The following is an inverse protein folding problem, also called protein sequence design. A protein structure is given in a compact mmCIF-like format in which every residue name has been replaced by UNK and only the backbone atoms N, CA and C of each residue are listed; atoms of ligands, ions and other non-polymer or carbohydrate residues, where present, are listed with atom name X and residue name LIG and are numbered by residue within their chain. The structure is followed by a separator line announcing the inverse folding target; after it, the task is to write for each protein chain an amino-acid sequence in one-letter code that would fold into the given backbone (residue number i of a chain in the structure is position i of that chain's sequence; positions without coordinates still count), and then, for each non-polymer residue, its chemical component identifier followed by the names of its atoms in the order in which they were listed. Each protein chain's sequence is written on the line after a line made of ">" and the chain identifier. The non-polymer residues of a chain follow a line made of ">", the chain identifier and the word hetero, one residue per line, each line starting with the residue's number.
data_IF_438917042057
#
_entry.id   IF_438917042057
#
_cell.length_a   1.000
_cell.length_b   1.000
_cell.length_c   1.000
_cell.angle_alpha   90.00
_cell.angle_beta   90.00
_cell.angle_gamma   90.00
#
_symmetry.space_group_name_H-M   'P 1'
#
loop_
_entity.id
_entity.type
_entity.pdbx_description
1 polymer ?
#
# COMPACT_ATOMS: atom_id res chain seq x y z
N UNK A 1 -15.81 -12.72 8.06
CA UNK A 1 -14.81 -12.68 7.50
C UNK A 1 -14.98 -13.99 6.22
N UNK A 2 -15.11 -13.75 5.13
CA UNK A 2 -14.85 -14.52 4.09
C UNK A 2 -14.00 -14.48 3.33
N UNK A 3 -13.09 -15.69 3.27
CA UNK A 3 -12.17 -15.33 2.71
C UNK A 3 -12.33 -16.95 1.12
N UNK A 4 -11.55 -15.82 0.46
CA UNK A 4 -11.76 -16.65 -1.08
C UNK A 4 -10.16 -16.55 -1.66
N UNK A 5 -9.76 -17.75 -2.33
CA UNK A 5 -8.66 -18.14 -2.97
C UNK A 5 -8.62 -18.70 -4.41
N UNK A 6 -7.70 -18.51 -5.23
CA UNK A 6 -7.68 -18.80 -6.05
C UNK A 6 -6.41 -19.05 -6.91
N UNK A 7 -6.10 -20.51 -7.27
CA UNK A 7 -4.86 -20.79 -7.97
C UNK A 7 -4.66 -19.68 -8.87
N UNK A 8 -5.24 -18.89 -10.04
CA UNK A 8 -4.77 -18.37 -11.07
C UNK A 8 -5.77 -17.70 -11.58
N UNK A 9 -5.92 -15.84 -11.49
CA UNK A 9 -6.81 -15.23 -11.71
C UNK A 9 -6.64 -13.93 -12.78
N UNK A 10 -7.34 -12.96 -12.71
CA UNK A 10 -6.87 -12.07 -13.63
C UNK A 10 -6.39 -10.91 -13.11
N UNK A 11 -7.27 -10.70 -11.44
CA UNK A 11 -7.01 -9.55 -10.68
C UNK A 11 -8.00 -9.49 -9.82
N UNK A 12 -7.46 -9.90 -8.24
CA UNK A 12 -8.48 -9.87 -7.03
C UNK A 12 -9.18 -8.67 -6.88
N UNK A 13 -8.59 -7.33 -6.95
CA UNK A 13 -9.30 -6.31 -7.19
C UNK A 13 -10.41 -5.97 -8.28
N UNK A 14 -9.96 -7.01 -9.65
CA UNK A 14 -11.27 -7.10 -10.63
C UNK A 14 -12.10 -8.01 -10.51
N UNK A 15 -11.71 -8.98 -9.60
CA UNK A 15 -12.77 -10.06 -9.24
C UNK A 15 -13.63 -9.81 -7.99
N UNK A 16 -13.33 -8.80 -6.94
CA UNK A 16 -14.48 -7.99 -6.10
C UNK A 16 -15.00 -6.86 -6.50
N UNK A 17 -14.61 -6.42 -7.72
CA UNK A 17 -15.27 -4.90 -8.44
C UNK A 17 -16.34 -5.59 -9.26
N UNK A 18 -16.97 -6.91 -9.65
CA UNK A 18 -17.05 -7.51 -10.42
C UNK A 18 -18.51 -8.09 -9.94
N UNK A 19 -18.06 -8.56 -8.46
CA UNK A 19 -19.13 -9.58 -7.42
C UNK A 19 -19.18 -8.73 -6.31
N UNK A 20 -19.04 -7.45 -5.91
CA UNK A 20 -19.21 -6.67 -4.94
C UNK A 20 -21.15 -7.20 -4.11
N UNK A 21 -21.87 -6.95 -4.84
CA UNK A 21 -22.99 -7.20 -4.74
C UNK A 21 -23.32 -8.72 -3.45
N UNK A 22 -22.59 -9.47 -4.43
CA UNK A 22 -22.53 -10.85 -3.73
C UNK A 22 -21.51 -10.87 -2.63
N UNK A 23 -20.60 -10.01 -2.37
CA UNK A 23 -19.32 -10.04 -1.29
C UNK A 23 -19.91 -9.28 -0.05
N UNK A 24 -19.78 -9.80 0.85
CA UNK A 24 -20.05 -9.41 2.24
C UNK A 24 -18.78 -8.34 2.82
N UNK A 25 -19.20 -7.19 3.72
CA UNK A 25 -18.36 -6.74 3.91
C UNK A 25 -16.74 -7.09 4.95
N UNK A 26 -15.88 -7.13 4.69
CA UNK A 26 -14.31 -7.63 5.00
C UNK A 26 -14.43 -9.10 4.39
N UNK A 27 -14.81 -9.21 2.97
CA UNK A 27 -14.33 -10.41 2.28
C UNK A 27 -12.77 -10.45 2.08
N UNK A 28 -11.94 -11.11 2.03
CA UNK A 28 -10.52 -11.27 1.46
C UNK A 28 -10.46 -12.06 0.40
N UNK A 29 -9.96 -12.14 -0.70
CA UNK A 29 -9.37 -12.26 -2.24
C UNK A 29 -7.97 -12.48 -2.45
N UNK A 30 -7.41 -13.69 -2.28
CA UNK A 30 -6.26 -14.11 -2.66
C UNK A 30 -5.89 -14.73 -4.04
N UNK A 31 -5.03 -14.66 -4.44
CA UNK A 31 -4.43 -15.46 -5.81
C UNK A 31 -2.80 -15.98 -5.75
N UNK A 32 -2.52 -17.13 -6.13
CA UNK A 32 -1.31 -17.57 -6.01
C UNK A 32 -0.73 -17.02 -7.68
N UNK A 33 -1.76 -16.64 -8.21
CA UNK A 33 -1.06 -15.90 -9.43
C UNK A 33 -1.85 -14.85 -10.11
N UNK A 34 -1.61 -13.71 -10.44
CA UNK A 34 -2.35 -12.67 -11.56
C UNK A 34 -2.07 -12.44 -12.92
N UNK A 35 -2.62 -12.61 -13.98
CA UNK A 35 -2.72 -12.84 -15.45
C UNK A 35 -2.80 -11.30 -15.85
N UNK A 36 -3.43 -10.17 -15.39
CA UNK A 36 -3.35 -9.02 -15.15
C UNK A 36 -3.74 -8.49 -14.01
N UNK A 37 -2.44 -8.18 -13.13
CA UNK A 37 -2.19 -7.52 -12.04
C UNK A 37 -2.44 -6.15 -12.44
N UNK A 38 -3.04 -5.71 -11.57
CA UNK A 38 -3.39 -3.83 -11.52
C UNK A 38 -2.20 -3.00 -10.83
N UNK A 39 -1.68 -2.57 -11.13
CA UNK A 39 -1.52 -1.33 -10.75
C UNK A 39 -2.28 0.52 -10.67
N UNK A 40 -1.40 1.77 -9.97
CA UNK A 40 -2.16 2.81 -10.45
C UNK A 40 -1.84 3.53 -11.75
N UNK A 41 -1.96 4.22 -11.94
CA UNK A 41 -1.95 5.23 -13.58
C UNK A 41 -1.48 3.97 -14.79
N UNK A 42 -2.76 2.76 -14.39
CA UNK A 42 -2.74 1.71 -15.98
C UNK A 42 -1.33 0.97 -15.91
N UNK A 43 -0.05 1.04 -14.66
CA UNK A 43 0.72 0.44 -14.76
C UNK A 43 0.40 -1.21 -14.20
N UNK A 44 0.72 -2.27 -14.88
CA UNK A 44 0.69 -3.42 -14.47
C UNK A 44 1.64 -4.15 -13.29
N UNK A 45 0.96 -4.17 -12.33
CA UNK A 45 1.50 -5.34 -11.26
C UNK A 45 1.94 -6.70 -11.74
N UNK A 46 3.10 -6.55 -12.04
CA UNK A 46 3.66 -8.11 -12.71
C UNK A 46 4.12 -8.82 -11.24
N UNK A 47 4.09 -10.37 -11.09
CA UNK A 47 4.22 -11.68 -10.38
C UNK A 47 4.65 -12.62 -10.90
N UNK A 48 5.40 -13.22 -10.31
CA UNK A 48 5.62 -14.77 -10.53
C UNK A 48 4.51 -15.72 -9.75
N UNK A 49 4.47 -16.80 -10.41
CA UNK A 49 3.74 -17.69 -9.73
C UNK A 49 4.17 -18.20 -8.24
N UNK A 50 3.28 -18.36 -7.12
CA UNK A 50 3.88 -18.61 -6.34
C UNK A 50 4.73 -17.81 -5.52
N UNK A 51 5.21 -16.90 -5.88
CA UNK A 51 6.56 -15.91 -5.14
C UNK A 51 5.54 -13.97 -4.55
N UNK A 52 5.06 -13.61 -5.43
CA UNK A 52 4.53 -12.92 -4.13
C UNK A 52 2.99 -12.93 -3.28
N UNK A 53 2.70 -12.44 -2.27
CA UNK A 53 1.13 -12.66 -1.52
C UNK A 53 0.79 -11.27 -2.71
N UNK A 54 -0.24 -11.89 -2.78
CA UNK A 54 -1.19 -11.05 -3.94
C UNK A 54 -2.90 -10.99 -3.00
N UNK A 55 -3.30 -9.60 -2.85
CA UNK A 55 -4.59 -10.04 -1.91
C UNK A 55 -5.36 -8.92 -1.77
N UNK A 56 -6.81 -8.86 -2.18
CA UNK A 56 -7.64 -7.85 -2.19
C UNK A 56 -8.37 -7.72 -1.19
N UNK A 57 -8.76 -6.56 -0.22
CA UNK A 57 -9.26 -6.63 0.97
C UNK A 57 -10.91 -5.38 0.80
N UNK A 58 -11.73 -6.17 0.93
CA UNK A 58 -13.60 -5.31 0.85
C UNK A 58 -13.78 -5.01 1.72
N UNK A 59 -14.34 -3.60 1.96
CA UNK A 59 -14.63 -3.42 2.82
C UNK A 59 -15.55 -2.23 2.94
N UNK A 60 -16.98 -2.50 2.90
CA UNK A 60 -18.30 -0.84 3.21
C UNK A 60 -18.21 -0.08 3.94
N UNK A 61 -17.34 0.89 4.04
CA UNK A 61 -17.24 1.80 5.01
C UNK A 61 -17.06 2.98 3.86
N UNK A 62 -17.49 4.36 4.58
CA UNK A 62 -17.19 5.39 3.85
C UNK A 62 -15.85 6.64 4.44
N UNK A 63 -14.55 6.40 3.87
CA UNK A 63 -13.53 6.34 4.17
C UNK A 63 -12.96 7.26 3.61
N UNK A 64 -12.17 8.23 3.47
CA UNK A 64 -11.20 8.88 2.28
C UNK A 64 -10.39 7.64 1.76
N UNK A 65 -10.41 7.57 0.03
CA UNK A 65 -9.33 6.11 -0.56
C UNK A 65 -8.00 6.53 -0.08
N UNK A 66 -7.45 7.70 0.24
CA UNK A 66 -6.26 8.22 0.05
C UNK A 66 -5.93 7.59 2.12
N UNK A 67 -6.05 7.56 2.81
CA UNK A 67 -6.22 7.70 4.17
C UNK A 67 -6.36 6.34 4.39
N UNK A 68 -7.40 5.27 3.51
CA UNK A 68 -7.09 3.85 3.33
C UNK A 68 -5.85 3.42 3.26
N UNK A 69 -5.57 3.95 1.95
CA UNK A 69 -4.33 3.40 1.32
C UNK A 69 -2.93 3.40 2.36
N UNK A 70 -3.13 5.01 2.87
CA UNK A 70 -2.10 5.46 3.85
C UNK A 70 -1.95 4.49 4.96
N UNK A 71 -3.02 4.18 5.94
CA UNK A 71 -3.50 2.97 6.77
C UNK A 71 -3.07 2.00 6.45
N UNK A 72 -3.42 0.99 5.10
CA UNK A 72 -2.37 0.47 4.94
C UNK A 72 -0.94 -0.14 4.61
N UNK A 73 -0.45 0.84 4.16
CA UNK A 73 1.34 1.30 4.27
C UNK A 73 1.64 1.18 5.64
N UNK A 74 0.88 1.76 6.42
CA UNK A 74 1.85 1.71 7.68
C UNK A 74 1.18 0.01 8.21
N UNK A 75 -0.03 -0.44 8.38
CA UNK A 75 -0.16 -1.64 8.89
C UNK A 75 0.99 -2.38 8.33
N UNK A 76 1.17 -2.36 6.86
CA UNK A 76 2.39 -3.38 5.92
C UNK A 76 3.92 -3.25 7.15
N UNK A 77 4.07 -1.82 6.84
CA UNK A 77 5.26 -1.49 7.75
C UNK A 77 5.08 -2.25 9.10
N UNK A 78 4.31 -1.49 9.75
CA UNK A 78 4.28 -2.52 11.49
C UNK A 78 4.50 -3.20 11.24
N UNK A 79 3.87 -4.20 10.71
CA UNK A 79 4.14 -5.77 10.61
C UNK A 79 5.42 -6.31 10.20
N UNK A 80 5.93 -5.62 9.42
CA UNK A 80 7.26 -5.87 9.14
C UNK A 80 8.12 -5.69 10.01
N UNK A 81 7.94 -4.21 10.52
CA UNK A 81 8.71 -4.09 11.52
C UNK A 81 8.98 -4.98 12.63
N UNK A 82 7.75 -5.34 13.29
CA UNK A 82 7.90 -6.41 14.35
C UNK A 82 8.36 -7.75 13.98
N UNK A 83 8.65 -8.38 12.71
CA UNK A 83 9.49 -9.14 12.41
C UNK A 83 11.00 -8.40 11.93
N UNK A 84 11.77 -7.59 12.47
CA UNK A 84 12.94 -6.99 12.07
C UNK A 84 13.05 -6.51 10.67
N UNK A 85 11.64 -6.53 9.89
CA UNK A 85 12.52 -6.00 8.78
C UNK A 85 12.23 -4.37 8.48
N UNK A 86 13.67 -3.56 8.29
CA UNK A 86 13.00 -2.43 7.78
C UNK A 86 12.80 -1.90 6.83
N UNK A 87 11.19 -1.77 6.86
CA UNK A 87 11.11 -1.55 6.12
C UNK A 87 10.14 0.27 6.08
N UNK A 88 9.64 0.94 5.04
CA UNK A 88 9.69 1.90 4.79
C UNK A 88 8.35 2.35 4.07
N UNK A 89 7.53 3.74 4.09
CA UNK A 89 6.28 3.74 3.06
C UNK A 89 7.24 4.99 2.39
N UNK A 90 7.11 4.59 0.87
CA UNK A 90 7.37 5.61 -0.23
C UNK A 90 5.95 5.91 -1.04
N UNK A 91 5.29 7.28 0.18
CA UNK A 91 4.06 7.60 -0.51
C UNK A 91 3.98 8.03 -2.00
N UNK A 92 2.41 7.97 -1.99
CA UNK A 92 1.36 7.09 -1.28
C UNK A 92 1.07 5.99 -1.12
N UNK A 93 1.43 4.58 -1.76
CA UNK A 93 1.02 3.58 -1.80
C UNK A 93 2.08 2.32 -1.86
N UNK A 94 3.64 2.58 -1.79
CA UNK A 94 4.82 1.82 -2.02
C UNK A 94 5.58 1.25 -0.97
N UNK A 95 5.49 0.66 -0.68
CA UNK A 95 6.71 0.01 0.70
C UNK A 95 8.27 -0.83 -0.01
N UNK A 96 9.36 0.19 1.05
CA UNK A 96 10.64 -0.38 0.36
C UNK A 96 11.27 -0.92 1.37
N UNK A 97 12.13 -1.38 0.81
CA UNK A 97 13.49 -2.27 1.86
C UNK A 97 14.74 -1.93 1.27
N UNK A 98 15.87 -1.91 1.69
CA UNK A 98 16.86 -1.40 1.01
C UNK A 98 16.94 -0.53 -0.38
N UNK A 99 16.35 0.26 -0.07
CA UNK A 99 15.94 1.43 -1.32
C UNK A 99 15.01 0.43 -2.50
N UNK A 100 14.73 -0.60 -2.36
CA UNK A 100 14.01 -1.56 -3.31
C UNK A 100 12.73 -2.08 -3.29
N UNK A 101 11.40 -1.60 -3.91
CA UNK A 101 10.23 -1.77 -3.98
C UNK A 101 9.56 -3.06 -3.65
N UNK A 102 9.34 -3.48 -2.54
CA UNK A 102 8.58 -5.00 -2.35
C UNK A 102 7.31 -4.79 -2.26
N UNK A 103 6.75 -3.59 -2.37
CA UNK A 103 5.29 -4.06 -2.27
C UNK A 103 4.23 -2.58 -3.01
N UNK A 104 3.47 -2.82 -3.34
CA UNK A 104 2.44 -1.51 -4.12
C UNK A 104 0.95 -2.04 -3.76
N UNK A 105 0.35 -1.05 -3.23
CA UNK A 105 -1.24 -0.90 -2.59
C UNK A 105 -2.29 -0.06 -3.55
N UNK A 106 -2.80 -0.81 -4.12
CA UNK A 106 -4.11 -0.03 -5.07
C UNK A 106 -5.23 0.14 -4.77
N UNK A 107 -6.13 1.03 -4.25
CA UNK A 107 -7.17 1.25 -3.47
C UNK A 107 -8.00 2.05 -4.16
N UNK A 108 -9.30 1.18 -4.65
CA UNK A 108 -10.34 1.28 -5.63
C UNK A 108 -11.72 1.79 -4.82
N UNK A 109 -12.37 2.16 -5.40
CA UNK A 109 -13.99 2.56 -4.84
C UNK A 109 -15.18 2.42 -6.24
N UNK A 110 -15.60 1.88 -5.19
CA UNK A 110 -16.77 1.28 -6.28
C UNK A 110 -18.28 2.06 -6.17
N UNK A 111 -18.07 2.48 -6.80
CA UNK A 111 -19.62 3.74 -7.19
C UNK A 111 -20.84 3.31 -7.81
N UNK A 112 -22.11 3.42 -7.75
CA UNK A 112 -23.36 2.94 -8.03
C UNK A 112 -23.95 4.91 -8.21
N UNK A 113 -25.11 4.68 -7.39
CA UNK A 113 -25.31 6.37 -7.01
C UNK A 113 -24.84 7.08 -5.50
N UNK A 114 -24.28 6.05 -4.92
CA UNK A 114 -23.93 6.45 -3.51
C UNK A 114 -22.14 4.91 -3.74
N UNK A 115 -21.51 5.54 -2.95
CA UNK A 115 -19.83 4.88 -2.15
C UNK A 115 -20.68 3.08 -2.15
N UNK A 116 -20.39 2.24 -2.83
CA UNK A 116 -20.85 0.89 -2.15
C UNK A 116 -19.60 0.11 -1.55
N UNK A 117 -18.35 0.51 -2.04
CA UNK A 117 -17.15 0.07 -1.10
C UNK A 117 -15.96 0.54 -1.55
N UNK A 118 -14.70 0.04 -0.75
CA UNK A 118 -13.57 0.33 -1.32
C UNK A 118 -12.84 -1.00 -1.00
N UNK A 119 -11.97 -1.03 -2.31
CA UNK A 119 -11.24 -2.40 -2.59
C UNK A 119 -9.73 -2.18 -2.28
N UNK A 120 -9.18 -2.58 -1.46
CA UNK A 120 -7.34 -2.34 -1.02
C UNK A 120 -6.76 -3.59 -2.02
N UNK A 121 -6.31 -3.61 -3.09
CA UNK A 121 -5.34 -4.41 -3.55
C UNK A 121 -4.08 -4.49 -3.01
N UNK A 122 -3.52 -5.19 -2.58
CA UNK A 122 -2.08 -5.19 -2.34
C UNK A 122 -0.91 -6.24 -2.89
N UNK A 123 -0.45 -6.31 -3.87
CA UNK A 123 1.36 -6.68 -3.72
C UNK A 123 1.87 -6.79 -3.13
N UNK A 124 2.62 -8.00 -2.47
CA UNK A 124 4.23 -8.06 -1.88
C UNK A 124 4.96 -8.83 -2.06
N UNK A 125 6.17 -8.70 -2.42
CA UNK A 125 7.18 -9.92 -2.76
C UNK A 125 7.67 -10.38 -1.68
N UNK A 126 7.43 -11.78 -1.74
CA UNK A 126 7.76 -12.34 -0.44
C UNK A 126 9.14 -13.61 -0.82
N UNK A 127 8.87 -14.30 -1.59
CA UNK A 127 9.89 -15.13 -1.71
C UNK A 127 10.81 -14.73 -3.24
N UNK A 128 11.60 -15.85 -3.35
CA UNK A 128 12.68 -15.39 -4.88
C UNK A 128 12.50 -15.74 -6.04
N UNK A 129 12.00 -14.33 -6.70
CA UNK A 129 11.64 -14.45 -7.89
C UNK A 129 12.53 -13.46 -8.38
N UNK A 130 11.29 -12.95 -9.92
CA UNK A 130 12.14 -12.02 -10.71
C UNK A 130 12.51 -10.55 -10.50
N UNK A 131 11.76 -10.33 -8.99
CA UNK A 131 11.43 -9.10 -8.17
C UNK A 131 12.22 -8.88 -6.87
N UNK A 132 13.10 -7.92 -6.65
CA UNK A 132 13.65 -7.81 -4.84
C UNK A 132 12.54 -8.23 -3.96
N UNK A 133 12.71 -9.08 -2.72
CA UNK A 133 11.55 -9.60 -2.08
C UNK A 133 12.29 -9.38 -0.86
N UNK A 134 11.08 -10.07 0.74
CA UNK A 134 11.57 -10.56 1.65
C UNK A 134 13.01 -11.57 1.88
N UNK A 135 12.41 -12.62 1.08
CA UNK A 135 13.40 -13.75 0.88
C UNK A 135 14.78 -13.06 0.81
N UNK A 136 15.51 -11.79 -0.04
CA UNK A 136 16.28 -11.24 -0.03
C UNK A 136 17.02 -10.70 1.29
N UNK A 137 16.34 -10.25 1.79
CA UNK A 137 16.20 -9.71 3.81
C UNK A 137 16.29 -10.60 4.67
N UNK A 138 15.64 -11.54 4.89
CA UNK A 138 15.66 -12.59 5.49
C UNK A 138 15.93 -13.99 5.48
N UNK A 139 16.75 -14.61 5.83
CA UNK A 139 16.71 -16.27 5.73
C UNK A 139 15.78 -17.66 6.11
N UNK A 140 14.87 -17.18 6.66
CA UNK A 140 14.21 -17.73 6.75
C UNK A 140 12.62 -17.88 6.02
N UNK A 141 11.78 -18.41 6.21
CA UNK A 141 10.79 -18.78 5.59
C UNK A 141 9.20 -18.05 5.75
N UNK A 142 8.52 -17.43 5.16
CA UNK A 142 7.35 -16.30 5.60
C UNK A 142 6.18 -17.52 5.25
N UNK A 143 5.12 -17.52 6.22
CA UNK A 143 3.91 -18.26 6.09
C UNK A 143 3.02 -16.41 5.08
N UNK A 144 3.07 -16.91 4.03
CA UNK A 144 2.15 -15.70 3.31
C UNK A 144 0.79 -15.72 3.76
N UNK A 145 -0.37 -16.61 4.34
CA UNK A 145 -1.38 -16.35 4.86
C UNK A 145 -1.67 -15.55 6.28
N UNK A 146 -0.82 -15.91 7.06
CA UNK A 146 -0.18 -15.77 8.40
C UNK A 146 0.14 -14.03 8.25
N UNK A 147 1.01 -14.04 7.05
CA UNK A 147 1.39 -12.35 7.05
C UNK A 147 0.36 -11.62 6.44
N UNK A 148 -0.42 -11.82 5.45
CA UNK A 148 -2.00 -11.68 5.34
C UNK A 148 -2.98 -11.20 6.24
N UNK A 149 -2.80 -11.89 7.28
CA UNK A 149 -4.13 -11.65 8.17
C UNK A 149 -3.58 -10.70 9.52
N UNK A 150 -2.26 -11.19 9.29
CA UNK A 150 -1.65 -9.46 10.50
C UNK A 150 -1.76 -8.36 10.12
N UNK A 151 -1.43 -8.26 8.60
CA UNK A 151 -1.43 -7.14 8.06
C UNK A 151 -2.99 -6.64 8.22
N UNK A 152 -3.82 -7.28 7.71
CA UNK A 152 -5.81 -6.89 7.53
C UNK A 152 -5.67 -6.81 9.20
N UNK A 153 -5.61 -7.23 10.34
CA UNK A 153 -6.06 -7.39 11.63
C UNK A 153 -5.33 -5.74 12.28
N UNK A 154 -3.97 -5.63 11.57
CA UNK A 154 -3.66 -4.50 12.14
C UNK A 154 -4.19 -3.35 11.13
N UNK A 155 -4.48 -3.40 9.96
CA UNK A 155 -4.85 -2.38 9.56
C UNK A 155 -6.70 -2.26 10.20
N UNK A 156 -7.24 -3.20 10.21
CA UNK A 156 -8.77 -2.70 10.75
C UNK A 156 -8.93 -2.07 12.24
N UNK A 157 -7.83 -2.70 12.82
CA UNK A 157 -7.27 -1.96 14.47
C UNK A 157 -6.89 -0.54 14.11
N UNK A 158 -6.16 -0.20 12.98
CA UNK A 158 -5.02 1.30 12.83
C UNK A 158 -6.93 2.00 12.38
N UNK A 159 -7.48 1.58 11.27
CA UNK A 159 -9.13 2.03 11.14
C UNK A 159 -9.92 2.43 11.94
N UNK A 160 -9.89 2.05 13.34
CA UNK A 160 -10.96 2.51 14.11
C UNK A 160 -10.30 3.29 15.08
N UNK A 161 -9.12 4.10 14.38
CA UNK A 161 -8.09 5.12 15.72
C UNK A 161 -8.35 6.45 14.48
N UNK A 162 -8.27 7.86 15.32
CA UNK A 162 -7.93 8.81 14.69
C UNK A 162 -7.04 9.23 14.10
N UNK A 163 -7.16 9.12 12.65
CA UNK A 163 -5.97 9.81 11.77
C UNK A 163 -4.56 10.17 12.36
N UNK A 164 -5.31 11.08 12.08
CA UNK A 164 -3.98 11.93 13.48
C UNK A 164 -2.94 11.13 14.13
N UNK A 165 -4.13 10.59 15.26
CA UNK A 165 -3.06 9.55 15.75
C UNK A 165 -2.07 9.09 15.73
N UNK A 166 -2.02 8.31 14.06
CA UNK A 166 -1.22 7.37 12.95
C UNK A 166 0.23 8.06 12.70
N UNK A 167 -0.15 9.93 12.88
CA UNK A 167 0.50 10.44 11.64
C UNK A 167 2.02 10.39 11.69
N UNK A 168 1.92 10.47 13.40
CA UNK A 168 3.69 10.56 14.04
C UNK A 168 4.57 8.86 13.53
N UNK A 169 3.56 7.97 13.36
CA UNK A 169 4.48 7.01 13.19
C UNK A 169 4.39 6.65 11.42
N UNK A 170 3.17 6.85 10.92
CA UNK A 170 3.73 7.24 9.46
C UNK A 170 4.49 7.73 8.96
N UNK A 171 4.74 8.99 9.61
CA UNK A 171 5.75 9.99 8.79
C UNK A 171 7.56 9.47 9.90
N UNK A 172 7.29 9.28 10.73
CA UNK A 172 8.55 7.84 11.45
C UNK A 172 9.21 7.23 10.17
N UNK A 173 8.60 6.60 9.71
CA UNK A 173 8.93 5.70 8.39
C UNK A 173 8.32 5.91 7.14
N UNK A 174 8.40 6.75 6.81
CA UNK A 174 8.34 7.65 5.35
C UNK A 174 9.83 7.23 5.03
N UNK A 175 9.57 7.00 3.67
CA UNK A 175 10.91 6.59 2.88
C UNK A 175 11.58 7.94 2.60
N UNK A 176 11.32 9.12 2.55
CA UNK A 176 11.83 10.30 1.80
C UNK A 176 11.85 11.19 3.22
N UNK A 177 11.83 10.35 3.99
CA UNK A 177 12.33 11.52 5.27
C UNK A 177 14.25 11.70 5.70
N UNK A 178 14.01 13.24 5.50
CA UNK A 178 15.23 13.87 5.40
C UNK A 178 16.06 13.49 4.24
N UNK A 179 15.49 13.43 3.09
CA UNK A 179 16.42 13.05 1.80
C UNK A 179 15.61 15.08 1.21
N UNK A 180 16.48 15.03 0.47
CA UNK A 180 17.00 15.84 -0.82
C UNK A 180 16.50 15.42 -1.93
N UNK A 181 15.68 15.72 -2.55
CA UNK A 181 15.09 15.08 -4.07
C UNK A 181 15.14 16.24 -5.09
N UNK A 182 14.59 16.69 -6.37
CA UNK A 182 14.39 17.23 -7.38
C UNK A 182 13.16 17.11 -7.29
N UNK A 183 11.93 18.24 -7.34
CA UNK A 183 10.78 17.60 -7.67
C UNK A 183 9.88 19.13 -8.34
N UNK A 184 9.28 18.63 -9.64
CA UNK A 184 8.44 19.80 -10.62
C UNK A 184 9.36 21.37 -10.66
N UNK A 185 8.01 21.88 -10.76
CA UNK A 185 8.68 23.53 -10.62
C UNK A 185 9.60 23.92 -9.34
N UNK A 186 9.12 23.17 -8.46
CA UNK A 186 10.30 23.48 -7.12
C UNK A 186 11.79 23.26 -6.80
N UNK A 187 12.49 22.77 -7.49
CA UNK A 187 13.81 22.30 -7.97
C UNK A 187 13.82 21.46 -6.81
N UNK A 188 15.10 21.63 -5.65
CA UNK A 188 15.23 20.92 -4.71
C UNK A 188 14.36 20.94 -3.70
N UNK A 189 14.10 19.76 -3.06
CA UNK A 189 13.04 19.72 -2.01
C UNK A 189 13.09 18.87 -1.26
N UNK A 190 12.97 19.73 0.34
CA UNK A 190 12.97 18.19 1.46
C UNK A 190 12.06 17.74 1.72
N UNK A 191 11.53 16.86 1.93
CA UNK A 191 10.55 16.05 2.66
C UNK A 191 10.44 16.26 4.24
N UNK A 192 9.30 16.73 4.31
CA UNK A 192 8.93 17.41 5.86
C UNK A 192 7.76 15.82 6.68
N UNK A 193 6.95 15.88 6.15
CA UNK A 193 5.81 14.90 6.53
C UNK A 193 4.42 15.33 5.60
N UNK A 194 3.57 14.02 6.05
CA UNK A 194 2.22 13.74 5.31
C UNK A 194 1.60 14.61 6.86
N UNK A 195 0.41 15.48 5.89
CA UNK A 195 -0.41 16.02 6.92
C UNK A 195 -1.54 15.29 6.93
N UNK A 196 -2.89 15.58 7.83
CA UNK A 196 -4.30 15.28 8.44
C UNK A 196 -4.58 15.01 7.03
N UNK A 197 -4.83 15.53 6.12
CA UNK A 197 -5.82 15.82 4.61
C UNK A 197 -4.57 14.37 3.82
N UNK A 198 -3.34 14.27 4.23
CA UNK A 198 -3.02 12.87 3.05
C UNK A 198 -2.19 14.14 1.98
N UNK A 199 -1.47 15.13 2.77
CA UNK A 199 -1.07 15.83 2.07
C UNK A 199 0.64 15.70 1.94
N UNK A 200 1.64 15.90 1.20
CA UNK A 200 2.77 16.36 1.51
C UNK A 200 3.55 17.65 1.44
N UNK A 201 3.82 17.61 3.02
CA UNK A 201 4.47 19.07 3.34
C UNK A 201 5.71 18.86 2.79
N UNK A 202 6.49 19.61 2.13
CA UNK A 202 8.11 19.72 1.50
C UNK A 202 8.44 20.90 1.95
N UNK A 203 10.12 21.29 1.81
CA UNK A 203 10.89 22.54 2.41
C UNK A 203 11.53 22.74 0.83
N UNK A 204 11.59 23.84 0.67
CA UNK A 204 12.04 24.17 -0.88
C UNK A 204 13.88 24.71 -0.22
N UNK A 205 14.72 24.91 -1.31
CA UNK A 205 16.20 25.71 -0.52
C UNK A 205 16.14 26.95 -0.47
N UNK A 206 14.65 28.23 -0.27
CA UNK A 206 14.45 29.07 0.19
C UNK A 206 14.01 28.96 1.99
N UNK A 207 13.73 27.67 2.35
CA UNK A 207 13.07 27.43 3.37
C UNK A 207 11.90 27.61 3.37
N UNK A 208 11.10 27.52 2.27
CA UNK A 208 9.25 27.96 2.19
C UNK A 208 8.63 26.35 2.39
N UNK A 209 7.76 26.16 2.88
CA UNK A 209 7.30 25.29 2.84
C UNK A 209 6.06 25.24 1.83
N UNK A 210 6.03 24.22 1.34
CA UNK A 210 4.78 24.05 0.35
C UNK A 210 4.30 22.61 0.85
N UNK A 211 2.85 22.40 0.22
CA UNK A 211 1.62 21.05 0.57
C UNK A 211 1.87 21.16 -0.97
N UNK A 212 1.91 19.70 -1.03
CA UNK A 212 1.90 18.79 -2.37
C UNK A 212 0.46 17.40 -2.25
N UNK A 213 -0.59 17.48 -3.46
CA UNK A 213 -1.47 16.73 -3.05
C UNK A 213 -0.82 15.28 -3.11
N UNK A 214 -1.06 14.47 -2.62
CA UNK A 214 -0.46 13.08 -3.09
C UNK A 214 -0.85 12.35 -4.06
N UNK A 215 -1.53 12.80 -4.37
CA UNK A 215 -1.90 12.09 -5.90
C UNK A 215 -1.26 12.37 -7.22
N UNK A 216 0.11 13.55 -7.39
CA UNK A 216 0.32 13.89 -8.00
C UNK A 216 1.81 13.34 -8.04
N UNK A 217 1.99 12.86 -6.99
CA UNK A 217 3.58 11.96 -6.75
C UNK A 217 3.80 10.89 -7.96
N UNK A 218 4.03 10.81 -9.49
CA UNK A 218 4.86 10.51 -9.84
C UNK A 218 6.48 10.37 -9.32
N UNK A 219 7.28 10.06 -8.36
CA UNK A 219 8.42 10.37 -8.20
C UNK A 219 8.93 9.31 -9.52
N UNK A 220 9.74 9.85 -10.29
CA UNK A 220 10.30 9.60 -11.10
C UNK A 220 11.58 8.56 -10.46
N UNK A 221 11.93 7.14 -10.95
CA UNK A 221 13.02 6.49 -10.15
C UNK A 221 14.60 7.69 -10.03
N UNK A 222 14.39 7.93 -8.93
CA UNK A 222 15.24 8.22 -8.04
C UNK A 222 16.95 7.18 -8.28
#
# INVERSE_FOLDING_TARGET
>A
MKYIEFEEIDSTNTYIHDHYQELDNDTIVRAHYQTHGRGRSNHIWEADKNEQLLFSYYMKQNVDPLKVSAIMAYAIVTVLRMKQINAFIKWPNDIYVNNQKIAGILVETIYENTLQGIIIGTGLNISKGSYYSLSDVINHPIDKEKLMLNIIDTFKNMLHMPFASLLDGMNRHSYLRGKTIPYKEYGLVKFLYLDENCHLVIEDENKKKHTILLNELSLGRI
#
